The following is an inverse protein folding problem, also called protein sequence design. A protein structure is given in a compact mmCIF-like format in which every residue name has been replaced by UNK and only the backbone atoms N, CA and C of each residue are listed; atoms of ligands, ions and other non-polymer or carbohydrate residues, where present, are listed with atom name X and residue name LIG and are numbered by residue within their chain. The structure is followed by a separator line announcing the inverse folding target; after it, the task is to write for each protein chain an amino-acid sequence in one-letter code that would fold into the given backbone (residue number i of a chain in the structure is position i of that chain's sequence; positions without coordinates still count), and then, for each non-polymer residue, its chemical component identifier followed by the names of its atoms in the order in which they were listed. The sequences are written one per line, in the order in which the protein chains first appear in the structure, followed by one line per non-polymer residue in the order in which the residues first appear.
data_IF_126361709504
#
_entry.id   IF_126361709504
#
_cell.length_a   1.000
_cell.length_b   1.000
_cell.length_c   1.000
_cell.angle_alpha   90.00
_cell.angle_beta   90.00
_cell.angle_gamma   90.00
#
_symmetry.space_group_name_H-M   'P 1'
#
loop_
_entity.id
_entity.type
_entity.pdbx_description
1 polymer ?
#
# COMPACT_ATOMS: atom_id res chain seq x y z
N UNK A 1 -3.50 21.46 3.46
CA UNK A 1 -4.45 22.10 1.98
C UNK A 1 -6.07 21.47 2.68
N UNK A 2 -7.00 21.92 2.60
CA UNK A 2 -8.45 21.43 2.34
C UNK A 2 -8.95 21.18 0.74
N UNK A 3 -9.60 20.53 0.52
CA UNK A 3 -9.31 20.29 -0.98
C UNK A 3 -10.47 21.21 -1.31
N UNK A 4 -11.15 21.99 -0.85
CA UNK A 4 -12.06 23.36 -1.77
C UNK A 4 -10.59 24.21 -2.14
N UNK A 5 -9.41 24.13 -1.48
CA UNK A 5 -7.85 25.04 -2.03
C UNK A 5 -7.33 24.39 -3.26
N UNK A 6 -6.84 22.90 -2.63
CA UNK A 6 -5.95 21.86 -3.26
C UNK A 6 -7.12 21.80 -4.94
N UNK A 7 -8.71 21.93 -4.97
CA UNK A 7 -9.19 21.58 -6.08
C UNK A 7 -8.75 22.73 -7.22
N UNK A 8 -9.18 23.89 -6.73
CA UNK A 8 -8.47 25.15 -7.76
C UNK A 8 -7.65 24.92 -8.83
N UNK A 9 -8.26 25.07 -9.73
CA UNK A 9 -7.21 25.14 -11.23
C UNK A 9 -6.01 26.50 -10.92
N UNK A 10 -5.21 25.92 -11.78
CA UNK A 10 -4.05 26.76 -11.53
C UNK A 10 -4.06 27.91 -12.77
N UNK A 11 -4.34 29.33 -12.78
CA UNK A 11 -4.17 30.13 -14.03
C UNK A 11 -2.81 30.39 -14.04
N UNK A 12 -2.52 32.18 -13.86
CA UNK A 12 -1.76 32.86 -14.11
C UNK A 12 -0.40 32.63 -13.29
N UNK A 13 1.11 32.27 -13.77
CA UNK A 13 2.22 31.59 -12.80
C UNK A 13 2.48 32.63 -11.90
N UNK A 14 2.25 33.55 -11.94
CA UNK A 14 2.62 34.49 -10.63
C UNK A 14 1.84 34.75 -9.93
N UNK A 15 0.16 34.64 -10.08
CA UNK A 15 -1.01 34.49 -9.22
C UNK A 15 -0.31 33.51 -8.42
N UNK A 16 0.19 32.03 -9.54
CA UNK A 16 -0.29 30.84 -8.86
C UNK A 16 1.29 30.76 -7.82
N UNK A 17 2.56 31.69 -8.06
CA UNK A 17 3.37 31.82 -7.29
C UNK A 17 3.08 32.12 -5.92
N UNK A 18 2.06 33.42 -6.07
CA UNK A 18 1.98 33.83 -4.68
C UNK A 18 1.15 33.12 -4.08
N UNK A 19 -0.13 32.50 -4.24
CA UNK A 19 -0.45 31.42 -3.17
C UNK A 19 0.76 30.59 -2.74
N UNK A 20 1.20 29.93 -3.48
CA UNK A 20 2.22 28.91 -3.16
C UNK A 20 2.71 29.34 -1.44
N UNK A 21 3.86 30.57 -1.83
CA UNK A 21 4.48 31.44 -1.35
C UNK A 21 3.95 31.40 -0.06
N UNK A 22 2.44 32.04 0.05
CA UNK A 22 1.74 32.04 1.23
C UNK A 22 1.48 30.67 2.12
N UNK A 23 1.40 29.81 1.35
CA UNK A 23 0.94 28.32 2.11
C UNK A 23 2.48 27.45 2.37
N UNK A 24 3.64 28.11 1.71
CA UNK A 24 4.69 27.52 1.99
C UNK A 24 5.48 28.58 3.22
N UNK A 25 5.27 29.75 3.54
CA UNK A 25 5.91 30.67 4.28
C UNK A 25 7.05 31.21 3.54
N UNK A 26 7.01 31.57 2.53
CA UNK A 26 8.20 32.13 1.17
C UNK A 26 8.03 33.02 0.97
N UNK A 27 8.90 33.90 -0.17
CA UNK A 27 8.33 35.04 -1.05
C UNK A 27 9.84 35.05 -2.15
N UNK A 28 9.25 33.81 -2.67
CA UNK A 28 10.24 33.82 -4.02
C UNK A 28 9.55 34.63 -5.11
N UNK A 29 10.40 35.45 -5.82
CA UNK A 29 10.05 35.90 -7.28
C UNK A 29 10.80 35.38 -8.27
N UNK A 30 10.05 35.60 -9.23
CA UNK A 30 11.00 34.91 -10.85
C UNK A 30 12.17 35.53 -11.04
N UNK A 31 12.55 37.05 -9.86
CA UNK A 31 13.86 37.05 -10.17
C UNK A 31 15.13 36.48 -9.08
N UNK A 32 14.26 35.96 -8.25
CA UNK A 32 15.16 35.34 -6.75
C UNK A 32 14.71 33.95 -7.65
N UNK A 33 14.39 33.55 -8.06
CA UNK A 33 14.38 31.62 -8.37
C UNK A 33 13.37 31.68 -9.49
N UNK A 34 14.33 32.05 -10.92
CA UNK A 34 13.66 32.09 -12.50
C UNK A 34 13.15 30.72 -12.89
N UNK A 35 13.86 29.67 -12.61
CA UNK A 35 13.08 28.26 -12.80
C UNK A 35 11.58 27.72 -12.29
N UNK A 36 11.11 28.66 -11.09
CA UNK A 36 9.93 28.51 -10.92
C UNK A 36 9.00 28.89 -12.28
N UNK A 37 9.16 29.77 -13.04
CA UNK A 37 8.55 30.23 -14.24
C UNK A 37 8.42 28.94 -14.80
N UNK A 38 9.38 28.06 -15.44
CA UNK A 38 9.04 27.28 -16.21
C UNK A 38 8.64 25.78 -15.29
N UNK A 39 8.68 25.68 -14.27
CA UNK A 39 7.75 25.00 -13.14
C UNK A 39 6.35 25.31 -13.28
N UNK A 40 5.90 25.90 -13.08
CA UNK A 40 4.65 26.35 -13.02
C UNK A 40 3.93 26.63 -14.53
N UNK A 41 4.38 27.11 -15.43
CA UNK A 41 4.12 26.76 -16.60
C UNK A 41 3.69 25.29 -17.22
N UNK A 42 5.03 24.39 -16.60
CA UNK A 42 4.93 22.72 -16.75
C UNK A 42 3.44 22.51 -16.26
N UNK A 43 3.12 22.71 -14.76
CA UNK A 43 2.42 22.47 -14.17
C UNK A 43 0.86 23.17 -15.07
N UNK A 44 0.69 23.96 -15.70
CA UNK A 44 -0.41 24.38 -16.59
C UNK A 44 -0.84 23.69 -17.92
N UNK A 45 0.67 23.33 -18.14
CA UNK A 45 0.26 22.75 -19.72
C UNK A 45 0.13 20.95 -19.40
N UNK A 46 0.07 20.90 -18.16
CA UNK A 46 -0.41 19.40 -17.13
C UNK A 46 -1.99 19.47 -16.79
N UNK A 47 -2.21 20.58 -17.10
CA UNK A 47 -3.78 20.63 -16.20
C UNK A 47 -3.43 20.29 -15.01
N UNK A 48 -2.73 20.93 -13.79
CA UNK A 48 -2.30 20.36 -12.81
C UNK A 48 -3.39 21.31 -12.14
N UNK A 49 -4.04 21.03 -10.88
CA UNK A 49 -4.54 21.36 -9.86
C UNK A 49 -3.62 22.03 -9.24
N UNK A 50 -4.01 23.15 -8.33
CA UNK A 50 -2.85 23.76 -7.07
C UNK A 50 -2.59 22.96 -6.19
N UNK A 51 -3.30 21.64 -5.74
CA UNK A 51 -2.78 20.72 -4.95
C UNK A 51 -2.25 19.66 -5.55
N UNK A 52 -1.90 19.38 -6.87
CA UNK A 52 -0.89 18.65 -7.56
C UNK A 52 0.16 19.27 -8.02
N UNK A 53 0.00 20.48 -8.32
CA UNK A 53 1.04 21.63 -8.35
C UNK A 53 2.21 21.87 -7.22
N UNK A 54 1.07 22.06 -5.89
CA UNK A 54 1.35 22.00 -4.60
C UNK A 54 2.46 20.77 -4.25
N UNK A 55 1.88 19.43 -4.32
CA UNK A 55 2.76 18.19 -4.00
C UNK A 55 3.87 18.33 -5.27
N UNK A 56 3.41 18.57 -5.98
CA UNK A 56 4.90 18.15 -6.88
C UNK A 56 5.92 19.31 -7.14
N UNK A 57 5.61 20.57 -6.12
CA UNK A 57 6.89 21.22 -5.78
C UNK A 57 7.20 21.39 -4.44
N UNK A 58 6.45 20.78 -3.70
CA UNK A 58 7.21 20.99 -2.13
C UNK A 58 8.34 20.30 -1.66
N UNK A 59 8.68 19.26 -2.58
CA UNK A 59 9.92 18.48 -2.13
C UNK A 59 11.19 19.34 -2.62
N UNK A 60 11.08 19.86 -3.60
CA UNK A 60 12.14 20.95 -4.21
C UNK A 60 12.26 22.12 -3.50
N UNK A 61 11.17 22.61 -3.11
CA UNK A 61 10.98 24.38 -2.89
C UNK A 61 11.81 25.25 -2.13
N UNK A 62 12.35 24.04 -1.18
CA UNK A 62 13.69 24.84 -0.25
C UNK A 62 14.82 24.14 -0.39
N UNK A 63 15.15 23.87 -1.43
CA UNK A 63 16.67 23.59 -1.86
C UNK A 63 17.15 24.42 -2.44
N UNK A 64 18.32 24.96 -1.72
CA UNK A 64 19.41 25.62 -2.13
C UNK A 64 19.50 25.92 -3.45
N UNK A 65 19.23 25.03 -4.02
CA UNK A 65 19.72 25.01 -5.57
C UNK A 65 18.62 25.60 -6.26
N UNK A 66 17.40 25.47 -5.90
CA UNK A 66 16.14 25.76 -6.37
C UNK A 66 16.14 26.70 -7.70
N UNK A 67 17.04 27.83 -7.85
CA UNK A 67 17.66 28.13 -8.97
C UNK A 67 17.72 28.05 -9.96
N UNK A 68 18.19 26.60 -9.79
CA UNK A 68 19.58 25.44 -10.87
C UNK A 68 18.17 24.98 -11.32
N UNK A 69 17.62 24.51 -10.50
CA UNK A 69 16.73 23.26 -11.26
C UNK A 69 15.92 23.46 -12.61
N UNK A 70 16.02 22.53 -13.68
CA UNK A 70 15.01 23.12 -14.70
C UNK A 70 13.63 21.71 -14.68
N UNK A 71 13.16 22.19 -14.19
CA UNK A 71 11.74 21.43 -13.59
C UNK A 71 11.19 20.78 -14.65
N UNK A 72 10.62 20.77 -15.75
CA UNK A 72 10.49 19.97 -17.23
C UNK A 72 11.40 18.79 -17.37
N UNK A 73 12.65 19.34 -17.33
CA UNK A 73 13.33 18.01 -17.78
C UNK A 73 13.34 17.29 -16.74
N UNK A 74 13.47 17.47 -15.05
CA UNK A 74 13.83 17.16 -13.53
C UNK A 74 12.76 15.95 -13.81
N UNK A 75 11.10 16.64 -14.10
CA UNK A 75 9.94 15.47 -14.18
C UNK A 75 10.15 14.69 -15.54
N UNK A 76 10.38 14.97 -16.52
CA UNK A 76 10.55 14.42 -17.43
C UNK A 76 11.44 12.95 -17.38
N UNK A 77 12.92 13.11 -17.06
CA UNK A 77 13.73 12.42 -16.56
C UNK A 77 12.97 11.46 -15.40
N UNK A 78 12.54 12.01 -14.51
CA UNK A 78 12.20 10.80 -13.42
C UNK A 78 10.96 10.15 -13.81
N UNK A 79 10.00 10.61 -14.69
CA UNK A 79 9.19 10.03 -15.15
C UNK A 79 9.29 8.99 -16.50
N UNK A 80 10.34 8.75 -16.63
CA UNK A 80 11.48 8.33 -17.69
C UNK A 80 11.81 6.83 -17.06
N UNK A 81 12.82 7.34 -16.22
CA UNK A 81 13.32 6.31 -14.84
C UNK A 81 12.63 5.63 -14.24
N UNK A 82 11.80 6.20 -14.18
CA UNK A 82 10.14 5.51 -13.02
C UNK A 82 9.46 4.43 -13.57
N UNK A 83 9.24 4.84 -15.19
CA UNK A 83 8.80 3.87 -16.27
C UNK A 83 9.66 2.71 -16.50
N UNK A 84 10.99 3.28 -17.06
CA UNK A 84 12.28 2.41 -17.58
C UNK A 84 12.13 1.75 -16.33
N UNK A 85 12.26 1.56 -15.31
CA UNK A 85 12.83 0.29 -13.88
C UNK A 85 11.71 -0.83 -13.88
N UNK A 86 10.31 0.22 -14.28
CA UNK A 86 9.10 -0.84 -14.04
C UNK A 86 9.10 -1.63 -15.42
N UNK A 87 9.76 -1.10 -16.30
CA UNK A 87 9.64 -2.21 -17.93
C UNK A 87 10.54 -3.30 -17.79
N UNK A 88 11.58 -3.04 -16.91
CA UNK A 88 12.85 -4.09 -17.24
C UNK A 88 12.40 -5.01 -15.88
N UNK A 89 11.46 -4.57 -14.52
CA UNK A 89 11.33 -5.25 -13.59
C UNK A 89 10.81 -6.69 -14.20
N UNK A 90 9.93 -6.66 -14.82
CA UNK A 90 9.57 -7.98 -15.26
C UNK A 90 10.16 -8.92 -16.02
N UNK A 91 10.85 -10.22 -16.18
CA UNK A 91 11.64 -10.95 -16.91
C UNK A 91 10.82 -12.42 -16.94
N UNK A 92 10.89 -12.73 -17.97
CA UNK A 92 9.82 -14.04 -18.50
C UNK A 92 9.03 -14.23 -17.34
N UNK A 93 7.99 -13.18 -17.04
CA UNK A 93 6.79 -13.76 -16.45
C UNK A 93 7.14 -13.21 -14.60
N UNK A 94 8.57 -12.78 -14.38
CA UNK A 94 9.02 -12.83 -13.12
C UNK A 94 9.06 -11.07 -12.91
N UNK A 95 8.41 -10.70 -11.65
CA UNK A 95 8.96 -9.77 -11.14
C UNK A 95 10.38 -9.57 -10.00
N UNK A 96 11.37 -9.36 -11.14
CA UNK A 96 13.30 -9.17 -10.66
C UNK A 96 13.65 -8.61 -9.61
N UNK A 97 12.82 -7.39 -9.20
CA UNK A 97 12.72 -6.02 -8.51
C UNK A 97 11.69 -5.97 -7.12
N UNK A 98 11.63 -7.08 -6.12
CA UNK A 98 11.13 -7.00 -4.94
C UNK A 98 10.64 -5.76 -4.34
N UNK A 99 11.96 -5.10 -4.54
CA UNK A 99 11.51 -3.57 -3.43
C UNK A 99 11.51 -2.81 -4.54
N UNK A 100 10.59 -3.05 -5.23
CA UNK A 100 9.77 -1.62 -6.02
C UNK A 100 9.41 -0.58 -5.25
N UNK A 101 9.85 0.45 -5.58
CA UNK A 101 8.74 1.34 -4.51
C UNK A 101 7.65 1.78 -5.07
N UNK A 102 6.18 2.13 -4.41
CA UNK A 102 5.01 1.74 -5.14
C UNK A 102 4.97 2.82 -6.32
N UNK A 103 3.96 2.78 -7.50
CA UNK A 103 3.90 3.41 -8.16
C UNK A 103 3.63 5.24 -7.84
N UNK A 104 2.64 5.35 -6.88
CA UNK A 104 1.57 6.31 -6.25
C UNK A 104 1.82 6.50 -5.24
N UNK A 105 1.78 7.71 -4.31
CA UNK A 105 1.32 7.72 -2.77
C UNK A 105 0.63 9.00 -2.59
N UNK A 106 -0.17 8.89 -1.65
CA UNK A 106 -0.93 10.06 -1.45
C UNK A 106 -0.17 10.97 -0.54
N UNK A 107 -0.20 12.64 -1.10
CA UNK A 107 0.20 13.35 -0.16
C UNK A 107 -1.05 14.09 0.58
N UNK A 108 -0.81 14.05 1.52
CA UNK A 108 -1.63 14.29 2.69
C UNK A 108 -2.16 15.66 2.68
N UNK A 109 -0.70 16.09 2.80
CA UNK A 109 -1.33 18.03 2.78
C UNK A 109 -1.57 18.35 1.62
N UNK A 110 -1.16 17.87 0.32
CA UNK A 110 -1.58 18.47 -1.13
C UNK A 110 -3.33 17.79 -1.03
N UNK A 111 -3.91 16.32 -0.51
CA UNK A 111 -4.94 16.05 -0.57
C UNK A 111 -5.09 14.92 -2.49
N UNK A 112 -3.49 15.02 -2.69
CA UNK A 112 -3.31 14.14 -4.18
C UNK A 112 -2.29 13.18 -4.18
N UNK A 113 -2.69 12.14 -4.94
CA UNK A 113 -2.03 11.11 -5.04
C UNK A 113 -1.13 11.26 -6.24
N UNK A 114 0.40 11.46 -5.57
CA UNK A 114 1.13 11.67 -6.47
C UNK A 114 2.07 10.49 -7.17
N UNK A 115 2.90 10.75 -8.34
CA UNK A 115 3.69 9.61 -8.61
C UNK A 115 4.75 10.16 -7.46
N UNK A 116 5.28 8.38 -7.62
CA UNK A 116 6.16 8.16 -6.20
C UNK A 116 7.41 8.72 -6.25
N UNK A 117 7.94 8.76 -7.75
CA UNK A 117 9.24 9.99 -7.62
C UNK A 117 9.04 11.44 -7.68
N UNK A 118 8.11 11.84 -7.60
CA UNK A 118 7.82 13.11 -7.14
C UNK A 118 8.08 13.37 -5.85
N UNK A 119 8.19 12.43 -4.61
CA UNK A 119 8.71 12.54 -3.40
C UNK A 119 10.73 13.02 -3.06
N UNK A 120 11.05 13.00 -4.42
CA UNK A 120 12.78 13.15 -4.30
C UNK A 120 13.03 12.17 -3.35
N UNK A 121 12.70 11.07 -3.26
CA UNK A 121 13.02 10.10 -2.46
C UNK A 121 13.79 9.09 -3.27
N UNK A 122 15.09 8.85 -3.71
CA UNK A 122 15.32 7.83 -4.28
C UNK A 122 15.64 7.09 -4.01
N UNK A 123 15.73 6.39 -3.21
CA UNK A 123 16.66 5.12 -2.32
C UNK A 123 14.93 4.97 -1.04
N UNK A 124 14.91 3.46 -1.56
CA UNK A 124 13.57 2.46 -0.84
C UNK A 124 13.47 2.72 0.98
N UNK A 125 14.88 2.80 1.64
CA UNK A 125 15.37 2.60 2.43
C UNK A 125 14.72 4.04 3.28
N UNK A 126 15.20 5.18 2.10
CA UNK A 126 14.51 6.47 2.81
C UNK A 126 12.79 6.62 2.89
N UNK A 127 12.23 5.36 1.83
CA UNK A 127 10.83 5.88 2.17
C UNK A 127 9.78 5.36 3.07
N UNK A 128 10.45 4.79 4.15
CA UNK A 128 9.75 4.20 4.66
C UNK A 128 9.16 5.20 6.50
N UNK A 129 10.37 6.55 6.37
CA UNK A 129 10.36 7.61 7.34
C UNK A 129 9.04 8.82 7.05
N UNK A 130 9.04 8.89 5.79
CA UNK A 130 8.19 9.71 5.39
C UNK A 130 6.65 9.57 5.14
N UNK A 131 6.27 7.96 4.79
CA UNK A 131 4.99 7.23 4.50
C UNK A 131 4.78 6.39 5.55
N UNK A 132 3.58 6.40 5.62
CA UNK A 132 2.98 5.59 6.46
C UNK A 132 2.06 4.67 5.48
N UNK A 133 1.61 3.44 5.92
CA UNK A 133 0.98 2.14 5.30
C UNK A 133 -0.35 2.19 5.97
N UNK A 134 -1.26 2.16 4.93
CA UNK A 134 -2.67 2.17 5.62
C UNK A 134 -3.45 1.03 5.29
N UNK A 135 -3.61 -0.05 6.31
CA UNK A 135 -3.94 -1.01 6.03
C UNK A 135 -5.72 -1.16 6.38
N UNK A 136 -6.83 -2.06 6.39
CA UNK A 136 -8.08 -1.74 6.17
C UNK A 136 -8.89 -2.95 5.74
N UNK A 137 -9.99 -3.29 6.23
CA UNK A 137 -11.00 -3.87 6.28
C UNK A 137 -11.57 -3.92 5.03
N UNK A 138 -12.11 -4.86 3.97
CA UNK A 138 -12.82 -4.22 2.83
C UNK A 138 -14.30 -4.52 3.03
N UNK A 139 -14.55 -3.68 3.23
CA UNK A 139 -16.71 -3.71 3.13
C UNK A 139 -17.28 -4.28 2.12
N UNK A 140 -18.19 -4.91 1.98
CA UNK A 140 -19.22 -5.36 2.16
C UNK A 140 -19.44 -4.78 0.35
N UNK A 141 -19.58 -5.21 -0.81
CA UNK A 141 -20.06 -4.39 -1.75
C UNK A 141 -21.37 -3.26 -1.81
N UNK A 142 -22.29 -4.16 -1.35
CA UNK A 142 -23.11 -3.33 -1.06
C UNK A 142 -23.46 -1.97 0.74
N UNK A 143 -21.76 -2.13 0.78
CA UNK A 143 -21.72 -1.64 2.06
C UNK A 143 -20.33 -0.36 1.23
N UNK A 144 -19.91 0.16 -0.04
CA UNK A 144 -19.11 0.58 -0.77
C UNK A 144 -19.85 1.02 -1.88
N UNK A 145 -18.88 2.45 -2.02
CA UNK A 145 -19.53 3.19 -3.24
C UNK A 145 -18.51 3.41 -4.29
N UNK A 146 -18.11 3.29 -5.40
CA UNK A 146 -17.20 3.77 -6.12
C UNK A 146 -17.14 5.12 -6.16
N UNK A 147 -16.28 6.20 -5.64
CA UNK A 147 -16.49 7.62 -5.97
C UNK A 147 -15.19 8.50 -6.78
N UNK A 148 -15.90 9.11 -7.91
CA UNK A 148 -14.63 9.91 -8.45
C UNK A 148 -14.56 11.01 -7.69
N UNK A 149 -13.54 10.70 -7.49
CA UNK A 149 -12.58 12.03 -6.75
C UNK A 149 -11.47 12.83 -7.22
N UNK A 150 -10.97 13.94 -6.82
CA UNK A 150 -9.92 14.73 -7.30
C UNK A 150 -8.61 14.09 -6.50
N UNK A 151 -8.81 13.41 -5.73
CA UNK A 151 -7.51 13.09 -4.93
C UNK A 151 -6.58 12.33 -6.03
N UNK A 152 -7.08 10.93 -6.67
CA UNK A 152 -6.75 10.29 -7.65
C UNK A 152 -6.53 10.95 -9.09
N UNK A 153 -7.07 12.36 -9.14
CA UNK A 153 -7.47 13.29 -10.69
C UNK A 153 -8.47 12.29 -11.50
N UNK A 154 -9.68 12.07 -11.21
CA UNK A 154 -10.59 11.48 -11.61
C UNK A 154 -10.55 9.95 -12.49
N UNK A 155 -9.13 9.52 -12.20
CA UNK A 155 -8.85 8.19 -13.16
C UNK A 155 -9.33 6.95 -13.11
N UNK A 156 -9.65 6.64 -11.87
CA UNK A 156 -10.90 5.57 -11.80
C UNK A 156 -11.48 5.66 -10.04
N UNK A 157 -13.01 5.34 -10.31
CA UNK A 157 -13.66 5.19 -9.20
C UNK A 157 -12.61 4.50 -7.32
N UNK A 158 -12.53 5.52 -6.73
CA UNK A 158 -12.06 4.84 -5.81
C UNK A 158 -13.28 4.52 -4.72
N UNK A 159 -13.17 2.74 -4.31
CA UNK A 159 -14.10 1.94 -3.22
C UNK A 159 -14.05 2.40 -2.04
N UNK A 160 -14.45 3.61 -1.61
CA UNK A 160 -14.94 4.13 -0.39
C UNK A 160 -15.99 3.57 0.10
N UNK A 161 -16.05 3.14 1.41
CA UNK A 161 -17.19 3.06 2.51
C UNK A 161 -17.98 4.24 2.32
N UNK A 162 -19.54 3.56 2.29
CA UNK A 162 -20.74 4.97 1.97
C UNK A 162 -20.46 6.04 2.77
N UNK A 163 -20.33 5.68 4.25
CA UNK A 163 -20.29 6.85 4.98
C UNK A 163 -18.85 7.45 5.42
N UNK A 164 -18.03 7.06 4.74
CA UNK A 164 -16.45 7.49 4.99
C UNK A 164 -16.37 8.98 4.17
N UNK A 165 -15.92 9.54 4.90
CA UNK A 165 -15.85 11.36 4.49
C UNK A 165 -14.19 11.50 3.95
N UNK A 166 -13.57 11.54 3.43
CA UNK A 166 -12.51 11.52 2.48
C UNK A 166 -11.70 12.72 3.51
N UNK A 167 -11.91 13.60 3.63
CA UNK A 167 -10.98 14.74 4.42
C UNK A 167 -11.32 14.40 5.47
N UNK A 168 -12.23 13.97 6.18
CA UNK A 168 -12.44 13.32 8.15
C UNK A 168 -11.19 12.19 7.82
N UNK A 169 -10.87 11.26 6.57
CA UNK A 169 -10.05 10.20 7.24
C UNK A 169 -8.42 11.04 6.96
N UNK A 170 -8.08 12.33 6.01
CA UNK A 170 -7.23 12.86 5.76
C UNK A 170 -6.49 13.46 7.25
N UNK A 171 -7.60 13.95 7.72
CA UNK A 171 -7.26 14.42 9.11
C UNK A 171 -7.11 13.73 10.14
N UNK A 172 -8.15 12.79 10.19
CA UNK A 172 -7.27 11.71 11.24
C UNK A 172 -5.90 11.14 10.87
N UNK A 173 -5.60 10.78 9.47
CA UNK A 173 -4.23 10.31 9.47
C UNK A 173 -3.08 11.15 9.69
N UNK A 174 -3.31 12.72 9.38
CA UNK A 174 -2.67 13.56 9.55
C UNK A 174 -2.17 13.91 11.67
N UNK A 175 -3.27 13.48 11.70
CA UNK A 175 -3.02 13.56 13.37
C UNK A 175 -2.83 12.23 14.26
N UNK A 176 -2.79 11.16 13.57
CA UNK A 176 -2.03 10.07 14.59
C UNK A 176 -0.84 10.17 14.84
N UNK A 177 0.05 11.01 14.45
CA UNK A 177 1.40 11.23 15.34
C UNK A 177 1.64 11.88 16.20
N UNK A 178 0.20 12.57 15.98
CA UNK A 178 0.49 13.62 17.60
C UNK A 178 0.02 13.68 18.69
N UNK A 179 -0.23 11.95 18.64
CA UNK A 179 -0.57 11.02 20.34
C UNK A 179 0.85 11.22 20.81
N UNK A 180 0.43 11.74 22.40
CA UNK A 180 2.37 11.73 22.97
C UNK A 180 2.65 10.47 23.76
N UNK A 181 2.32 9.45 23.36
CA UNK A 181 2.47 8.18 23.56
C UNK A 181 3.43 7.41 23.17
N UNK A 182 4.22 8.06 21.90
CA UNK A 182 4.98 7.14 21.06
C UNK A 182 6.34 7.76 21.55
N UNK A 183 7.46 7.59 22.16
CA UNK A 183 8.37 8.36 23.11
C UNK A 183 9.57 8.93 21.68
N UNK A 184 9.37 7.93 20.79
CA UNK A 184 10.78 7.88 19.77
C UNK A 184 10.84 7.98 18.55
N UNK A 185 9.39 9.21 17.91
CA UNK A 185 9.93 10.06 16.74
C UNK A 185 8.55 10.81 16.35
N UNK A 186 8.42 11.88 16.57
CA UNK A 186 8.10 13.25 15.93
C UNK A 186 7.99 13.63 14.24
N UNK A 187 7.95 12.52 13.75
CA UNK A 187 8.00 12.40 12.03
C UNK A 187 6.64 12.42 11.88
N UNK A 188 5.87 13.78 11.83
CA UNK A 188 4.41 13.38 11.19
C UNK A 188 4.54 12.50 9.73
N UNK A 189 3.74 11.39 9.46
CA UNK A 189 4.07 10.83 8.36
C UNK A 189 3.00 11.74 7.02
N UNK A 190 3.96 12.89 6.08
CA UNK A 190 3.55 13.64 5.46
C UNK A 190 2.55 12.98 4.19
N UNK A 191 3.09 11.60 4.14
CA UNK A 191 2.38 10.98 2.86
C UNK A 191 1.75 9.18 3.64
N UNK A 192 1.03 8.62 2.85
CA UNK A 192 0.35 7.79 2.78
C UNK A 192 0.48 6.28 1.81
N UNK A 193 0.00 5.46 1.93
CA UNK A 193 0.07 4.24 0.93
C UNK A 193 -0.93 3.92 1.14
N UNK A 194 -2.11 3.78 0.29
CA UNK A 194 -3.31 3.48 0.53
C UNK A 194 -4.02 3.07 -0.92
N UNK A 195 -3.74 1.44 -0.68
CA UNK A 195 -4.12 0.41 -2.03
C UNK A 195 -5.07 0.81 -2.90
N UNK A 196 -6.18 1.33 -2.49
CA UNK A 196 -7.58 1.95 -3.46
C UNK A 196 -7.44 3.58 -3.89
N UNK A 197 -6.50 3.92 -3.48
CA UNK A 197 -6.06 5.52 -3.63
C UNK A 197 -4.51 4.98 -4.33
N UNK A 198 -3.91 4.56 -4.32
CA UNK A 198 -2.43 4.24 -4.95
C UNK A 198 -2.18 3.05 -6.31
N UNK A 199 -3.34 2.16 -5.67
CA UNK A 199 -3.67 1.17 -7.07
C UNK A 199 -4.43 1.82 -8.28
N UNK A 200 -4.80 1.32 -9.17
CA UNK A 200 -5.43 1.45 -10.07
C UNK A 200 -6.52 0.47 -10.19
N UNK A 201 -7.81 0.96 -9.78
CA UNK A 201 -8.95 -0.11 -9.62
C UNK A 201 -10.17 -0.19 -10.71
N UNK A 202 -10.59 -1.35 -9.96
CA UNK A 202 -11.55 -1.60 -11.31
C UNK A 202 -12.71 -0.23 -11.82
N UNK A 203 -13.22 -0.18 -12.85
CA UNK A 203 -14.68 1.09 -13.42
C UNK A 203 -13.98 2.22 -13.71
N UNK A 204 -12.36 2.14 -14.24
CA UNK A 204 -12.14 3.37 -14.60
C UNK A 204 -12.53 3.18 -16.22
N UNK A 205 -11.59 4.40 -17.15
CA UNK A 205 -12.61 4.60 -18.88
C UNK A 205 -11.44 3.29 -19.30
N UNK A 206 -11.98 3.06 -20.28
CA UNK A 206 -11.28 1.70 -21.14
C UNK A 206 -10.06 1.66 -21.29
N UNK A 207 -9.41 2.79 -21.39
CA UNK A 207 -8.28 2.76 -21.36
C UNK A 207 -6.97 2.72 -20.32
N UNK A 208 -8.02 3.00 -19.42
CA UNK A 208 -7.57 2.75 -17.78
C UNK A 208 -7.36 1.35 -17.59
N UNK A 209 -8.51 0.55 -17.57
CA UNK A 209 -8.62 -0.49 -17.42
C UNK A 209 -7.25 -1.60 -18.21
N UNK A 210 -7.43 -1.23 -19.20
CA UNK A 210 -5.90 -1.71 -20.05
C UNK A 210 -4.52 -1.44 -19.26
N UNK A 211 -4.91 -0.23 -18.87
CA UNK A 211 -3.62 -0.20 -17.67
C UNK A 211 -3.64 -0.45 -16.27
N UNK A 212 -4.27 -0.64 -16.15
CA UNK A 212 -4.38 -1.74 -14.64
C UNK A 212 -3.71 -3.14 -14.80
N UNK A 213 -4.20 -3.81 -15.68
CA UNK A 213 -3.49 -5.34 -15.70
C UNK A 213 -2.23 -5.06 -16.00
N UNK A 214 -1.93 -3.61 -16.64
CA UNK A 214 0.14 -4.06 -16.59
C UNK A 214 0.48 -3.21 -15.34
N UNK A 215 -0.13 -2.81 -14.76
CA UNK A 215 0.66 -2.05 -13.75
C UNK A 215 0.10 -2.95 -12.47
N UNK A 216 -0.61 -3.92 -12.69
CA UNK A 216 -0.82 -5.09 -11.47
C UNK A 216 0.15 -6.07 -11.49
N UNK A 217 0.49 -6.74 -12.47
CA UNK A 217 1.46 -7.48 -12.91
C UNK A 217 2.94 -6.93 -12.27
N UNK A 218 3.34 -5.93 -11.32
CA UNK A 218 4.05 -5.41 -11.03
C UNK A 218 3.81 -5.02 -9.47
N UNK A 219 2.98 -4.35 -9.11
CA UNK A 219 2.75 -3.49 -8.02
C UNK A 219 1.92 -4.35 -7.14
N UNK A 220 1.01 -5.40 -7.45
CA UNK A 220 0.35 -6.42 -6.57
C UNK A 220 1.73 -7.09 -5.82
N UNK A 221 2.25 -7.99 -6.68
CA UNK A 221 3.22 -8.91 -5.71
C UNK A 221 4.54 -8.02 -5.15
N UNK A 222 4.60 -6.88 -5.51
CA UNK A 222 5.28 -6.16 -4.56
C UNK A 222 4.50 -4.92 -3.08
N UNK A 223 3.15 -4.79 -3.34
CA UNK A 223 2.26 -4.33 -2.19
C UNK A 223 3.25 -4.92 -1.15
N UNK A 224 3.17 -6.32 -0.58
CA UNK A 224 4.23 -6.31 1.09
C UNK A 224 5.53 -5.82 1.18
N UNK A 225 6.62 -5.60 0.29
CA UNK A 225 7.59 -4.62 0.04
C UNK A 225 7.13 -3.35 0.64
N UNK A 226 6.37 -2.59 0.40
CA UNK A 226 5.61 -1.49 1.34
C UNK A 226 5.09 -1.27 2.53
N UNK A 227 4.39 -2.33 3.05
CA UNK A 227 4.15 -2.24 4.19
C UNK A 227 5.53 -3.02 4.73
N UNK A 228 6.64 -3.68 4.40
CA UNK A 228 7.63 -4.07 5.20
C UNK A 228 8.92 -2.41 5.15
N UNK A 229 9.00 -1.76 4.82
CA UNK A 229 9.35 -0.40 4.65
C UNK A 229 8.67 0.78 5.42
N UNK A 230 7.55 0.44 4.93
CA UNK A 230 7.06 1.42 6.20
C UNK A 230 7.12 1.59 7.43
N UNK A 231 7.77 2.16 8.58
CA UNK A 231 7.73 2.62 9.91
C UNK A 231 6.51 2.69 10.56
N UNK A 232 5.69 3.25 10.49
CA UNK A 232 4.34 3.18 10.39
C UNK A 232 3.18 2.24 9.70
N UNK A 233 2.41 1.64 10.40
CA UNK A 233 1.18 0.88 9.47
C UNK A 233 0.19 1.18 10.21
N UNK A 234 -1.17 1.60 9.68
CA UNK A 234 -2.10 2.38 10.55
C UNK A 234 -3.45 1.12 10.39
N UNK A 235 -4.13 0.75 11.21
CA UNK A 235 -4.90 -0.44 10.73
C UNK A 235 -6.25 0.11 10.94
N UNK A 236 -7.15 0.00 9.88
CA UNK A 236 -8.43 0.38 10.64
C UNK A 236 -9.29 -1.08 10.16
N UNK A 237 -9.56 -1.79 11.52
CA UNK A 237 -10.30 -3.33 11.05
C UNK A 237 -11.50 -3.16 11.06
N UNK A 238 -12.42 -2.14 11.16
CA UNK A 238 -14.04 -2.12 11.09
C UNK A 238 -14.31 -1.85 9.45
N UNK A 239 -13.27 -1.21 8.92
CA UNK A 239 -13.36 -0.67 7.16
C UNK A 239 -12.64 0.80 7.38
N UNK A 240 -12.16 1.34 6.26
CA UNK A 240 -11.44 2.49 5.73
C UNK A 240 -11.83 3.77 6.45
N UNK A 241 -11.12 4.44 7.50
CA UNK A 241 -12.07 5.19 8.27
C UNK A 241 -13.27 4.85 9.28
N UNK A 242 -13.58 3.71 9.46
CA UNK A 242 -15.27 3.67 10.39
C UNK A 242 -14.28 3.94 11.92
N UNK A 243 -15.34 4.05 12.86
CA UNK A 243 -14.64 3.63 13.95
C UNK A 243 -14.57 2.31 14.53
N UNK A 244 -13.17 2.35 15.24
CA UNK A 244 -13.36 1.01 15.49
C UNK A 244 -13.92 0.70 17.10
N UNK A 245 -14.92 -0.15 16.17
CA UNK A 245 -15.94 -1.40 17.48
C UNK A 245 -15.89 -2.31 17.60
N UNK A 246 -16.24 -3.14 18.68
CA UNK A 246 -16.81 -4.56 18.73
C UNK A 246 -17.80 -5.33 17.22
N UNK A 247 -16.70 -5.84 17.10
CA UNK A 247 -17.47 -6.56 15.76
C UNK A 247 -17.22 -7.75 15.58
N UNK A 248 -18.33 -8.78 15.00
CA UNK A 248 -18.24 -10.04 14.80
C UNK A 248 -17.42 -10.31 14.27
N UNK A 249 -16.12 -11.02 14.96
CA UNK A 249 -14.67 -11.47 14.19
C UNK A 249 -14.91 -12.48 13.09
N UNK A 250 -15.68 -13.03 13.04
CA UNK A 250 -16.06 -14.77 12.57
C UNK A 250 -16.19 -13.94 11.19
N UNK A 251 -17.01 -12.80 10.77
CA UNK A 251 -17.43 -11.89 9.77
C UNK A 251 -16.30 -12.27 8.63
N UNK A 252 -16.36 -12.60 7.65
CA UNK A 252 -15.02 -13.05 6.28
C UNK A 252 -14.82 -12.17 5.81
N UNK A 253 -15.46 -11.12 6.06
CA UNK A 253 -14.82 -9.22 5.87
C UNK A 253 -14.20 -8.44 6.48
N UNK A 254 -14.52 -9.20 7.61
CA UNK A 254 -13.44 -8.67 9.09
C UNK A 254 -12.02 -8.56 9.01
N UNK A 255 -11.13 -7.50 9.27
CA UNK A 255 -9.83 -7.45 9.19
C UNK A 255 -8.50 -8.46 9.16
N UNK A 256 -9.18 -9.59 10.37
CA UNK A 256 -8.15 -10.43 10.85
C UNK A 256 -8.13 -11.69 9.34
N UNK A 257 -9.58 -11.67 9.04
CA UNK A 257 -9.92 -12.80 8.10
C UNK A 257 -9.70 -12.44 6.87
N UNK A 258 -9.19 -11.33 6.03
CA UNK A 258 -8.61 -11.13 5.12
C UNK A 258 -7.24 -11.63 4.00
N UNK A 259 -7.16 -12.51 3.70
CA UNK A 259 -5.93 -13.11 2.54
C UNK A 259 -5.22 -11.52 2.85
N UNK A 260 -5.13 -10.83 1.83
CA UNK A 260 -4.10 -9.48 1.99
C UNK A 260 -3.76 -8.81 3.35
N UNK A 261 -4.68 -9.02 4.10
CA UNK A 261 -4.13 -8.44 5.36
C UNK A 261 -2.97 -9.37 5.97
N UNK A 262 -2.74 -10.70 5.84
CA UNK A 262 -2.02 -11.12 6.14
C UNK A 262 0.10 -10.72 5.94
N UNK A 263 -0.40 -10.23 4.78
CA UNK A 263 1.24 -9.61 4.38
C UNK A 263 1.28 -8.17 4.60
N UNK A 264 0.34 -7.53 5.19
CA UNK A 264 0.51 -6.17 6.01
C UNK A 264 0.64 -6.33 7.34
N UNK A 265 -0.11 -7.60 8.07
CA UNK A 265 0.35 -7.28 9.09
C UNK A 265 1.70 -8.14 9.90
N UNK A 266 1.65 -9.10 8.81
CA UNK A 266 3.25 -10.06 9.70
C UNK A 266 4.52 -8.90 9.27
N UNK A 267 4.85 -8.15 8.38
CA UNK A 267 6.42 -7.18 8.65
C UNK A 267 5.39 -6.24 9.58
N UNK A 268 4.61 -5.89 10.14
CA UNK A 268 4.24 -4.94 11.14
C UNK A 268 4.43 -4.98 12.20
N UNK A 269 4.70 -6.60 12.40
CA UNK A 269 5.60 -7.28 13.71
C UNK A 269 6.79 -6.99 14.32
N UNK A 270 7.80 -6.50 13.04
CA UNK A 270 9.05 -6.37 13.10
C UNK A 270 8.86 -5.02 14.88
N UNK A 271 10.19 -5.75 15.62
CA UNK A 271 11.08 -4.74 16.45
C UNK A 271 10.94 -3.10 16.10
N UNK A 272 10.93 -2.67 15.11
CA UNK A 272 11.13 -1.40 14.80
C UNK A 272 9.82 -0.56 13.94
N UNK A 273 8.46 -1.25 14.45
CA UNK A 273 7.70 -0.73 13.18
C UNK A 273 6.32 -0.31 14.15
N UNK A 274 5.89 0.61 14.06
CA UNK A 274 4.41 1.11 14.89
C UNK A 274 3.28 0.77 14.21
N UNK A 275 2.46 -0.04 14.58
CA UNK A 275 0.93 -0.57 14.07
C UNK A 275 0.53 0.82 15.52
N UNK A 276 -0.48 1.60 14.78
CA UNK A 276 -1.62 2.27 14.90
C UNK A 276 -2.89 1.47 14.71
N UNK A 277 -4.25 1.81 15.50
CA UNK A 277 -5.61 1.44 15.47
C UNK A 277 -5.94 3.33 14.98
N UNK A 278 -6.77 3.01 13.77
CA UNK A 278 -7.44 3.76 13.00
C UNK A 278 -9.10 3.75 13.36
N UNK A 279 -9.57 5.35 13.62
CA UNK A 279 -10.96 5.01 13.54
C UNK A 279 -11.15 5.08 15.56
N UNK A 280 -10.10 4.96 16.16
CA UNK A 280 -10.15 5.30 17.78
C UNK A 280 -11.72 6.26 18.02
N UNK A 281 -12.45 6.13 18.56
CA UNK A 281 -13.17 7.07 19.42
C UNK A 281 -13.66 6.50 20.71
N UNK A 282 -14.47 7.72 21.52
CA UNK A 282 -14.07 7.07 23.00
C UNK A 282 -15.39 6.16 23.45
N UNK A 283 -15.93 5.51 22.24
CA UNK A 283 -16.54 4.05 22.19
C UNK A 283 -15.90 2.84 22.40
N UNK A 284 -14.97 2.76 21.53
CA UNK A 284 -13.62 1.90 21.36
C UNK A 284 -13.76 1.13 22.66
N UNK A 285 -13.18 -0.31 22.20
CA UNK A 285 -13.25 -0.78 23.11
C UNK A 285 -11.60 -0.99 23.49
N UNK A 286 -11.33 -1.19 24.73
CA UNK A 286 -9.71 -1.22 25.45
C UNK A 286 -9.01 -2.35 24.71
N UNK A 287 -8.17 -1.66 23.77
CA UNK A 287 -7.49 -2.67 23.22
C UNK A 287 -5.95 -2.00 22.72
N UNK A 288 -4.80 -2.58 23.15
CA UNK A 288 -3.50 -2.44 23.27
C UNK A 288 -3.36 -3.34 21.75
N UNK A 289 -2.24 -3.31 20.50
CA UNK A 289 -2.07 -4.06 19.62
C UNK A 289 -0.56 -4.66 20.54
N UNK A 290 -0.32 -4.55 21.13
CA UNK A 290 1.61 -4.87 21.88
C UNK A 290 1.37 -5.42 23.05
N UNK A 291 0.38 -5.69 23.98
CA UNK A 291 -0.07 -6.51 24.93
C UNK A 291 -0.77 -7.46 24.65
N UNK A 292 -0.03 -8.75 24.57
CA UNK A 292 -0.71 -9.62 24.45
C UNK A 292 -1.82 -10.19 25.65
N UNK A 293 -1.72 -9.77 26.39
CA UNK A 293 -2.45 -10.14 27.73
C UNK A 293 -3.15 -8.69 28.27
N UNK A 294 -4.35 -8.45 27.56
CA UNK A 294 -4.85 -7.17 27.93
C UNK A 294 -5.18 -7.04 29.55
N UNK A 295 -4.57 -5.75 30.16
CA UNK A 295 -5.35 -5.77 31.12
C UNK A 295 -7.20 -5.08 31.06
N UNK A 296 -7.67 -5.56 30.08
CA UNK A 296 -8.80 -5.11 29.75
C UNK A 296 -9.68 -6.99 29.52
N UNK A 297 -10.97 -7.35 30.40
CA UNK A 297 -12.26 -8.29 31.12
C UNK A 297 -13.15 -8.33 29.57
N UNK A 298 -12.76 -7.76 28.69
CA UNK A 298 -13.53 -8.10 27.43
C UNK A 298 -12.96 -9.14 26.44
N UNK A 299 -14.48 -10.02 26.25
CA UNK A 299 -14.35 -11.29 25.13
C UNK A 299 -13.93 -10.68 24.00
N UNK A 300 -14.33 -10.05 23.49
CA UNK A 300 -13.88 -9.44 22.60
C UNK A 300 -12.29 -8.80 22.32
N UNK A 301 -11.64 -8.15 22.96
CA UNK A 301 -10.43 -7.33 23.32
C UNK A 301 -9.70 -8.95 22.88
N UNK A 302 -9.67 -9.95 24.17
CA UNK A 302 -9.20 -11.01 23.96
C UNK A 302 -8.76 -12.24 22.94
N UNK A 303 -10.11 -12.35 22.17
CA UNK A 303 -10.13 -12.87 20.49
C UNK A 303 -9.59 -12.15 19.94
N UNK A 304 -9.65 -10.29 19.85
CA UNK A 304 -8.87 -9.84 18.72
C UNK A 304 -7.37 -9.94 19.13
N UNK A 305 -7.25 -10.14 19.90
CA UNK A 305 -5.77 -10.35 20.36
C UNK A 305 -4.96 -11.37 19.85
N UNK A 306 -5.83 -12.98 20.34
CA UNK A 306 -5.42 -14.24 19.67
C UNK A 306 -5.27 -13.61 18.14
N UNK A 307 -6.09 -13.53 17.79
CA UNK A 307 -6.05 -13.20 16.20
C UNK A 307 -4.69 -12.69 15.35
N UNK A 308 -4.66 -11.34 16.51
CA UNK A 308 -3.44 -10.73 15.96
C UNK A 308 -2.39 -10.72 16.89
N UNK A 309 -1.92 -12.00 17.12
CA UNK A 309 -1.06 -12.34 17.43
C UNK A 309 0.32 -12.36 17.04
N UNK A 310 1.42 -11.54 17.53
CA UNK A 310 2.74 -11.40 17.27
C UNK A 310 3.42 -12.75 16.39
N UNK A 311 3.59 -13.23 17.82
CA UNK A 311 4.44 -14.32 18.02
C UNK A 311 3.58 -15.86 16.38
N UNK A 312 2.34 -15.41 16.63
CA UNK A 312 1.75 -16.32 15.04
C UNK A 312 2.08 -15.63 13.76
N UNK A 313 2.01 -14.56 13.42
CA UNK A 313 2.79 -14.07 12.64
C UNK A 313 4.02 -13.93 12.43
N UNK A 314 5.09 -14.02 13.72
CA UNK A 314 6.24 -14.42 13.12
C UNK A 314 6.33 -15.73 12.89
N UNK A 315 6.11 -16.68 13.41
CA UNK A 315 6.54 -17.84 12.95
C UNK A 315 5.97 -18.30 11.48
N UNK A 316 5.01 -17.56 11.03
CA UNK A 316 4.44 -17.60 9.70
C UNK A 316 5.86 -17.57 8.83
N UNK A 317 6.75 -16.24 9.32
CA UNK A 317 7.54 -15.92 8.18
C UNK A 317 8.59 -16.99 7.63
N UNK A 318 9.14 -17.79 8.74
CA UNK A 318 10.08 -18.79 8.47
C UNK A 318 9.24 -20.16 8.10
N UNK A 319 8.16 -20.46 8.20
CA UNK A 319 7.44 -21.50 7.89
C UNK A 319 6.12 -21.31 6.91
N UNK A 320 6.34 -22.11 5.97
CA UNK A 320 5.13 -22.10 4.91
C UNK A 320 3.99 -22.69 5.01
N UNK A 321 3.72 -23.89 6.17
CA UNK A 321 3.34 -24.27 6.45
C UNK A 321 2.05 -23.66 7.77
N UNK A 322 3.00 -22.90 8.17
CA UNK A 322 2.35 -22.05 8.99
C UNK A 322 1.77 -20.87 8.26
N UNK A 323 2.24 -20.27 7.19
CA UNK A 323 1.47 -19.00 6.35
C UNK A 323 0.29 -19.98 5.90
N UNK A 324 0.73 -20.86 5.33
CA UNK A 324 -0.54 -21.60 4.28
C UNK A 324 -1.45 -21.88 5.30
N UNK A 325 -1.37 -22.33 6.66
CA UNK A 325 -2.33 -22.61 7.66
C UNK A 325 -3.22 -21.32 7.62
N UNK A 326 -2.49 -20.25 8.06
CA UNK A 326 -2.89 -18.91 8.19
C UNK A 326 -4.02 -18.01 6.90
N UNK A 327 -2.96 -18.60 5.72
CA UNK A 327 -3.68 -18.06 4.54
C UNK A 327 -4.94 -18.54 4.44
N UNK A 328 -4.95 -20.39 4.56
CA UNK A 328 -6.15 -21.06 3.70
C UNK A 328 -7.49 -20.20 4.99
N UNK A 329 -7.40 -20.14 5.89
CA UNK A 329 -8.30 -19.97 7.01
C UNK A 329 -8.49 -18.20 6.39
N UNK A 330 -8.43 -17.63 5.69
CA UNK A 330 -8.57 -16.41 5.32
C UNK A 330 -9.07 -16.09 3.88
N UNK A 331 -10.14 -14.59 3.65
CA UNK A 331 -10.84 -14.89 2.47
C UNK A 331 -10.25 -13.89 1.76
N UNK A 332 -10.54 -14.66 -0.02
CA UNK A 332 -9.70 -13.90 -1.08
C UNK A 332 -11.19 -13.45 -2.09
N UNK A 333 -10.70 -12.54 -3.15
CA UNK A 333 -11.58 -12.71 -3.90
C UNK A 333 -11.22 -14.07 -5.03
N UNK A 334 -10.39 -14.13 -4.92
CA UNK A 334 -9.54 -15.55 -5.85
C UNK A 334 -9.09 -16.44 -4.81
N UNK A 335 -8.71 -17.48 -5.51
CA UNK A 335 -7.19 -18.54 -4.59
C UNK A 335 -6.10 -17.84 -5.35
N UNK A 336 -6.28 -17.64 -6.40
CA UNK A 336 -5.04 -16.73 -7.15
C UNK A 336 -4.37 -15.24 -5.88
N UNK A 337 -5.49 -14.77 -5.51
CA UNK A 337 -4.99 -13.77 -4.44
C UNK A 337 -4.02 -13.70 -3.03
N UNK A 338 -4.76 -15.38 -2.56
CA UNK A 338 -4.11 -16.12 -2.02
C UNK A 338 -2.70 -16.56 -2.01
N UNK A 339 -2.63 -16.91 -3.43
CA UNK A 339 -1.29 -17.50 -3.82
C UNK A 339 -0.15 -16.20 -4.01
N UNK A 340 -1.12 -15.29 -4.50
CA UNK A 340 -0.10 -13.55 -4.50
C UNK A 340 0.09 -13.57 -2.98
N UNK A 341 -0.33 -13.23 -2.41
CA UNK A 341 -0.65 -13.39 -0.93
C UNK A 341 0.65 -13.99 0.08
N UNK A 342 0.99 -15.47 -0.80
CA UNK A 342 1.85 -16.23 -0.09
C UNK A 342 3.25 -15.78 -0.61
N UNK A 343 3.59 -15.20 -1.38
CA UNK A 343 4.65 -14.74 -2.36
C UNK A 343 5.35 -14.26 -1.07
N UNK A 344 5.10 -13.43 -0.46
CA UNK A 344 5.96 -12.50 0.66
C UNK A 344 6.54 -13.02 1.33
N UNK A 345 5.85 -14.46 2.17
CA UNK A 345 6.75 -14.92 3.35
C UNK A 345 7.69 -16.74 2.50
N UNK A 346 7.22 -16.68 0.99
CA UNK A 346 8.19 -17.85 0.89
C UNK A 346 8.62 -17.49 -0.33
N UNK A 347 9.14 -16.23 -0.86
CA UNK A 347 10.08 -15.49 -2.26
C UNK A 347 11.09 -14.73 -1.39
N UNK A 348 12.11 -14.75 -2.00
CA UNK A 348 13.41 -13.51 -1.38
C UNK A 348 12.65 -12.68 -3.07
N UNK A 349 13.79 -12.06 -3.52
CA UNK A 349 14.21 -11.15 -4.63
C UNK A 349 12.97 -11.03 -5.78
N UNK A 350 12.63 -12.37 -5.91
CA UNK A 350 11.87 -12.44 -7.23
C UNK A 350 10.66 -13.14 -6.89
N UNK A 351 9.58 -12.81 -7.63
CA UNK A 351 7.95 -13.41 -7.15
C UNK A 351 7.53 -12.86 -8.77
N UNK A 352 6.40 -14.28 -9.01
CA UNK A 352 5.53 -13.93 -9.68
C UNK A 352 4.73 -13.21 -10.45
N UNK A 353 4.69 -12.94 -11.64
CA UNK A 353 3.72 -11.84 -11.91
C UNK A 353 2.25 -11.75 -11.61
N UNK A 354 1.75 -10.93 -11.25
CA UNK A 354 0.02 -11.18 -11.06
C UNK A 354 -0.92 -11.17 -12.19
N UNK A 355 -1.38 -11.89 -12.80
CA UNK A 355 -2.24 -12.00 -12.83
C UNK A 355 -3.87 -12.61 -12.52
N UNK A 356 -4.94 -11.70 -12.92
CA UNK A 356 -6.20 -11.85 -12.26
C UNK A 356 -6.95 -12.97 -12.57
N UNK A 357 -6.67 -13.22 -14.36
CA UNK A 357 -7.45 -14.44 -14.88
C UNK A 357 -6.38 -15.76 -14.83
N UNK A 358 -5.39 -15.57 -14.24
CA UNK A 358 -4.49 -16.75 -14.21
C UNK A 358 -5.38 -17.81 -13.59
N UNK A 359 -5.25 -19.40 -14.13
CA UNK A 359 -5.57 -20.67 -13.05
C UNK A 359 -4.68 -20.71 -11.71
N UNK A 360 -5.30 -21.24 -10.50
CA UNK A 360 -4.65 -21.43 -9.62
C UNK A 360 -3.39 -22.18 -9.53
N UNK A 361 -3.66 -23.26 -10.57
CA UNK A 361 -2.52 -24.23 -10.28
C UNK A 361 -0.86 -23.64 -11.54
N UNK A 362 -1.48 -22.95 -12.13
CA UNK A 362 -0.39 -22.07 -12.86
C UNK A 362 0.33 -20.74 -12.34
N UNK A 363 -0.48 -20.34 -10.97
CA UNK A 363 0.05 -18.98 -10.30
C UNK A 363 0.67 -20.16 -9.60
N UNK A 364 0.28 -20.94 -9.10
CA UNK A 364 0.79 -21.91 -7.47
C UNK A 364 2.62 -22.84 -8.12
N UNK A 365 2.11 -22.92 -9.71
CA UNK A 365 3.44 -23.20 -10.04
C UNK A 365 4.46 -21.80 -10.53
N UNK A 366 3.88 -21.39 -10.79
CA UNK A 366 5.28 -19.95 -10.97
C UNK A 366 5.82 -19.88 -9.88
N UNK A 367 5.01 -19.77 -8.81
CA UNK A 367 4.90 -19.42 -6.80
C UNK A 367 6.36 -20.46 -6.90
N UNK A 368 5.99 -21.29 -6.75
CA UNK A 368 7.06 -22.82 -6.14
C UNK A 368 8.66 -22.51 -7.29
N UNK A 369 8.55 -22.10 -8.12
CA UNK A 369 9.69 -21.47 -9.48
C UNK A 369 10.65 -20.51 -8.19
N UNK A 370 10.03 -19.47 -7.96
CA UNK A 370 10.25 -18.67 -7.41
C UNK A 370 10.37 -18.62 -5.21
N UNK A 371 10.72 -19.72 -4.77
CA UNK A 371 10.48 -20.10 -3.61
C UNK A 371 11.61 -20.08 -3.04
N UNK A 372 12.15 -19.97 -1.88
CA UNK A 372 13.37 -19.99 -1.18
C UNK A 372 13.79 -21.52 -1.52
N UNK A 373 15.13 -21.77 -1.34
CA UNK A 373 15.50 -23.38 -0.75
C UNK A 373 14.45 -23.42 0.25
N UNK A 374 14.71 -23.02 1.19
CA UNK A 374 14.22 -23.48 2.43
C UNK A 374 12.42 -23.76 2.26
N UNK A 375 11.71 -22.83 1.66
CA UNK A 375 10.76 -23.00 1.91
C UNK A 375 10.15 -24.19 0.40
N UNK A 376 11.05 -24.83 -0.44
CA UNK A 376 10.86 -25.64 -1.30
C UNK A 376 11.25 -26.93 -0.43
N UNK A 377 11.91 -27.10 0.01
CA UNK A 377 12.82 -27.90 0.38
C UNK A 377 11.33 -28.37 2.16
N UNK A 378 11.02 -27.58 2.51
CA UNK A 378 9.49 -27.76 3.73
C UNK A 378 8.87 -28.55 2.81
N UNK A 379 8.52 -27.96 1.38
CA UNK A 379 7.12 -28.72 0.99
C UNK A 379 7.96 -30.58 0.39
N UNK A 380 9.35 -30.03 0.38
CA UNK A 380 9.37 -31.73 -0.81
C UNK A 380 10.01 -32.85 0.80
N UNK A 381 9.68 -32.71 2.46
CA UNK A 381 10.19 -33.55 2.93
C UNK A 381 8.61 -33.78 3.93
N UNK A 382 7.49 -33.08 3.49
CA UNK A 382 6.18 -33.23 4.14
C UNK A 382 5.08 -33.87 3.01
N UNK A 383 5.48 -33.67 1.75
CA UNK A 383 4.46 -34.29 0.75
C UNK A 383 4.83 -35.53 -0.11
N UNK A 384 4.44 -36.74 0.44
CA UNK A 384 5.25 -37.93 -0.02
C UNK A 384 4.96 -38.00 -1.87
N UNK A 385 3.78 -37.31 -2.15
CA UNK A 385 3.08 -37.50 -3.09
C UNK A 385 3.05 -36.33 -4.42
N UNK A 386 3.00 -35.92 -5.60
CA UNK A 386 3.09 -35.13 -6.57
C UNK A 386 1.97 -34.62 -6.40
N UNK A 387 1.30 -33.57 -6.80
CA UNK A 387 0.14 -33.12 -7.28
C UNK A 387 -0.11 -33.66 -8.70
N UNK A 388 -1.40 -33.28 -9.00
CA UNK A 388 -1.73 -33.68 -10.53
C UNK A 388 -1.89 -32.45 -11.31
N UNK A 389 -0.38 -32.02 -12.39
CA UNK A 389 -0.37 -31.33 -13.35
C UNK A 389 0.00 -31.88 -14.74
N UNK A 390 -1.31 -31.75 -15.46
CA UNK A 390 -1.31 -32.10 -16.71
C UNK A 390 -0.06 -31.72 -17.72
N UNK A 391 0.85 -30.40 -16.76
CA UNK A 391 1.65 -29.65 -18.50
C UNK A 391 2.62 -29.10 -17.31
N UNK A 392 3.31 -29.99 -15.97
CA UNK A 392 4.00 -29.27 -15.51
C UNK A 392 5.48 -29.22 -15.91
N UNK A 393 6.69 -28.03 -15.63
CA UNK A 393 7.84 -28.42 -16.16
C UNK A 393 8.50 -29.48 -14.57
N UNK A 394 7.69 -29.30 -13.82
CA UNK A 394 8.25 -29.82 -12.44
C UNK A 394 8.01 -31.25 -12.08
N UNK A 395 9.21 -31.97 -11.91
CA UNK A 395 8.65 -33.64 -11.96
C UNK A 395 7.90 -33.77 -10.57
N UNK A 396 8.32 -33.02 -9.66
CA UNK A 396 7.33 -32.57 -8.37
C UNK A 396 7.53 -31.62 -7.46
N UNK A 397 6.24 -31.40 -7.41
CA UNK A 397 5.66 -30.59 -6.37
C UNK A 397 4.26 -30.48 -5.84
N UNK A 398 4.07 -30.58 -4.94
CA UNK A 398 2.37 -30.80 -4.26
C UNK A 398 1.18 -29.61 -5.12
N UNK A 399 0.41 -29.59 -4.87
CA UNK A 399 -0.59 -29.15 -5.47
C UNK A 399 -1.04 -27.83 -4.22
N UNK A 400 -1.68 -26.61 -4.83
CA UNK A 400 -2.03 -25.47 -3.43
C UNK A 400 -3.13 -26.46 -2.78
N UNK A 401 -4.05 -27.18 -3.21
CA UNK A 401 -5.01 -28.09 -2.22
C UNK A 401 -4.24 -29.03 -1.75
N UNK A 402 -3.40 -29.50 -1.95
CA UNK A 402 -2.32 -30.60 -0.88
C UNK A 402 -1.71 -29.69 0.13
N UNK A 403 -0.71 -28.24 -0.38
CA UNK A 403 -0.62 -27.47 0.66
C UNK A 403 -2.09 -27.26 1.69
N UNK A 404 -2.80 -26.80 1.28
CA UNK A 404 -3.79 -26.16 2.33
C UNK A 404 -4.64 -27.18 3.05
N UNK A 405 -4.63 -28.28 2.68
CA UNK A 405 -5.23 -29.24 3.26
C UNK A 405 -4.02 -29.66 4.51
N UNK A 406 -2.68 -29.99 4.23
CA UNK A 406 -1.66 -30.61 4.97
C UNK A 406 -1.18 -29.22 5.88
N UNK A 407 -1.86 -28.39 5.67
CA UNK A 407 -1.33 -26.91 6.28
C UNK A 407 -2.33 -27.14 7.36
N UNK A 408 -3.52 -27.41 7.11
CA UNK A 408 -4.47 -27.31 8.43
C UNK A 408 -4.52 -28.71 9.02
N UNK A 409 -3.63 -29.60 9.13
CA UNK A 409 -3.92 -31.00 9.36
C UNK A 409 -2.30 -31.54 10.54
N UNK A 410 -1.44 -29.81 10.11
CA UNK A 410 -0.17 -29.98 10.32
C UNK A 410 -0.27 -28.33 11.98
#
# INVERSE_FOLDING_TARGET
MPSSIADQPIGDPAMTLALLNDILGTRYTFKSAPSLVSALEYCKEKEYDLGMTYGMLRPWWLCDNLHLIHFPSLFESLERDDRERREHAVVNGLVVESEMPPRRIWDLYSNRVLPSWALGIFEFGNFGSHVQAISHAWMPLEQRVGVSTSINGHKWPVPFPKDLDPDGLRIELLNLHTRNDVPHRRIAAEYAWLDVLCLRQMGGKPHEEGLRAKEWRVDVPTIGAVYQSCWIIVVYLNGLGLPFEEANLDNPRHWCNRAWTMQEWCPATSYYRNVLLGGITKQSPAFDIYCESPAANSYFAVHLSQRMSIPDARACLDNIFGAAAMMGRRHAEGEVDKVAGLAYFVCNHIRPVFEAEKGVDDAWSALVSCMTPVARGQLFFIFPEAGNFEDSEFRWMPSWNQLLNGAEAL
#
